data_IF_939946583298
#
_entry.id   IF_939946583298
#
_cell.length_a   1.000
_cell.length_b   1.000
_cell.length_c   1.000
_cell.angle_alpha   90.00
_cell.angle_beta   90.00
_cell.angle_gamma   90.00
#
_symmetry.space_group_name_H-M   'P 1'
#
loop_
_entity.id
_entity.type
_entity.pdbx_description
1 polymer ?
#
# COMPACT_ATOMS: atom_id res chain seq x y z
N UNK A 1 3.85 -27.51 -2.11
CA UNK A 1 4.81 -27.41 -1.20
C UNK A 1 4.58 -26.57 0.01
N UNK A 2 4.83 -27.40 1.33
CA UNK A 2 4.68 -26.70 2.30
C UNK A 2 5.66 -25.65 2.79
N UNK A 3 5.27 -24.07 2.69
CA UNK A 3 6.18 -22.88 3.14
C UNK A 3 6.75 -23.34 4.46
N UNK A 4 6.85 -23.99 4.97
CA UNK A 4 7.68 -24.19 6.22
C UNK A 4 8.74 -25.00 6.21
N UNK A 5 8.37 -25.75 5.15
CA UNK A 5 9.94 -26.90 4.43
C UNK A 5 10.98 -25.82 3.54
N UNK A 6 10.27 -24.92 2.84
CA UNK A 6 10.77 -23.61 1.98
C UNK A 6 12.03 -22.71 3.12
N UNK A 7 11.19 -22.51 4.08
CA UNK A 7 11.78 -21.34 5.17
C UNK A 7 12.92 -22.06 5.73
N UNK A 8 12.52 -23.56 5.96
CA UNK A 8 13.88 -24.04 6.56
C UNK A 8 15.01 -24.45 6.22
N UNK A 9 15.22 -24.22 4.73
CA UNK A 9 16.18 -24.30 3.85
C UNK A 9 16.56 -23.31 3.44
N UNK A 10 15.83 -21.83 3.86
CA UNK A 10 16.48 -20.45 3.77
C UNK A 10 17.14 -20.42 4.95
N UNK A 11 16.59 -21.24 5.97
CA UNK A 11 17.44 -20.60 7.21
C UNK A 11 19.06 -21.38 7.21
N UNK A 12 20.27 -20.59 8.56
CA UNK A 12 21.33 -21.09 8.76
C UNK A 12 21.97 -21.19 10.25
N UNK A 13 23.06 -21.49 10.22
CA UNK A 13 23.01 -21.22 11.96
C UNK A 13 23.02 -19.66 12.30
N UNK A 14 22.96 -18.59 11.86
CA UNK A 14 22.96 -17.66 12.47
C UNK A 14 21.20 -17.22 12.25
N UNK A 15 20.48 -17.29 10.84
CA UNK A 15 19.53 -16.44 10.46
C UNK A 15 18.63 -18.11 10.52
N UNK A 16 17.14 -17.60 10.95
CA UNK A 16 15.88 -18.74 11.23
C UNK A 16 15.06 -17.47 10.50
N UNK A 17 14.40 -18.26 9.16
CA UNK A 17 13.05 -18.12 8.82
C UNK A 17 11.87 -18.52 9.15
N UNK A 18 11.13 -17.67 9.58
CA UNK A 18 9.98 -18.23 10.19
C UNK A 18 8.42 -17.59 10.20
N UNK A 19 7.82 -18.19 9.27
CA UNK A 19 6.43 -18.01 8.57
C UNK A 19 5.21 -17.22 9.49
N UNK A 20 5.05 -16.40 8.74
CA UNK A 20 4.31 -14.93 9.58
C UNK A 20 2.76 -15.30 10.79
N UNK A 21 2.79 -16.70 10.20
CA UNK A 21 1.40 -17.24 11.01
C UNK A 21 1.88 -17.77 12.54
N UNK A 22 3.06 -18.21 12.51
CA UNK A 22 3.84 -18.63 13.64
C UNK A 22 4.54 -17.37 14.58
N UNK A 23 4.07 -16.35 14.56
CA UNK A 23 4.48 -15.28 15.49
C UNK A 23 3.57 -13.79 15.80
N UNK A 24 3.90 -13.24 16.40
CA UNK A 24 3.33 -11.89 16.37
C UNK A 24 3.56 -10.67 15.37
N UNK A 25 3.10 -10.98 14.08
CA UNK A 25 3.18 -10.08 13.09
C UNK A 25 2.84 -8.68 13.22
N UNK A 26 2.23 -8.10 13.91
CA UNK A 26 2.03 -7.21 14.10
C UNK A 26 2.65 -6.29 15.11
N UNK A 27 3.06 -6.68 16.27
CA UNK A 27 4.09 -6.49 17.59
C UNK A 27 5.43 -6.14 16.59
N UNK A 28 5.84 -7.59 16.18
CA UNK A 28 7.08 -6.82 15.44
C UNK A 28 7.17 -5.87 14.19
N UNK A 29 6.38 -5.49 13.63
CA UNK A 29 5.77 -4.37 12.19
C UNK A 29 5.83 -3.34 13.50
N UNK A 30 5.17 -2.63 14.69
CA UNK A 30 4.97 -1.80 14.97
C UNK A 30 6.25 -1.16 15.66
N UNK A 31 7.31 -2.08 15.67
CA UNK A 31 8.61 -1.77 16.26
C UNK A 31 9.95 -1.32 15.17
N UNK A 32 9.30 -1.29 13.57
CA UNK A 32 9.87 -1.62 12.73
C UNK A 32 9.97 -0.26 12.55
N UNK A 33 11.59 0.40 11.78
CA UNK A 33 11.63 1.58 11.47
C UNK A 33 11.13 2.57 10.71
N UNK A 34 10.24 1.67 9.37
CA UNK A 34 9.44 2.57 8.41
C UNK A 34 7.90 1.70 8.68
N UNK A 35 7.31 1.26 9.49
CA UNK A 35 6.14 0.54 9.27
C UNK A 35 4.69 0.91 8.59
N UNK A 36 5.10 0.90 7.12
CA UNK A 36 4.54 1.24 6.17
C UNK A 36 3.01 0.63 5.95
N UNK A 37 2.25 1.12 5.92
CA UNK A 37 0.67 0.29 5.69
C UNK A 37 0.67 -0.86 4.88
N UNK A 38 1.30 -0.99 4.11
CA UNK A 38 1.32 -2.08 2.94
C UNK A 38 1.79 -3.56 3.76
N UNK A 39 2.91 -3.81 5.17
CA UNK A 39 3.88 -4.90 5.51
C UNK A 39 2.56 -4.95 7.33
N UNK A 40 1.09 -3.81 7.45
CA UNK A 40 0.33 -4.73 8.38
C UNK A 40 -0.44 -5.74 8.34
N UNK A 41 -0.95 -6.54 9.38
CA UNK A 41 -1.40 -7.92 9.19
C UNK A 41 -2.95 -7.87 8.38
N UNK A 42 -3.35 -6.71 8.85
CA UNK A 42 -4.72 -6.37 7.95
C UNK A 42 -4.41 -6.45 6.63
N UNK A 43 -3.45 -5.38 6.48
CA UNK A 43 -3.37 -5.22 4.71
C UNK A 43 -2.80 -6.45 3.92
N UNK A 44 -2.50 -7.01 4.30
CA UNK A 44 -2.07 -8.63 3.79
C UNK A 44 -2.84 -9.48 3.51
N UNK A 45 -3.97 -9.69 4.85
CA UNK A 45 -5.24 -10.34 5.05
C UNK A 45 -6.19 -9.87 3.93
N UNK A 46 -6.37 -8.54 4.06
CA UNK A 46 -7.11 -7.99 2.91
C UNK A 46 -6.89 -8.06 1.38
N UNK A 47 -5.34 -7.96 1.22
CA UNK A 47 -4.91 -8.02 -0.02
C UNK A 47 -4.92 -9.69 -0.48
N UNK A 48 -4.84 -10.78 0.50
CA UNK A 48 -5.07 -12.13 -0.09
C UNK A 48 -6.56 -12.19 -0.33
N UNK A 49 -7.33 -11.57 0.58
CA UNK A 49 -8.98 -12.11 0.39
C UNK A 49 -9.31 -11.01 -1.17
N UNK A 50 -8.95 -10.13 -1.17
CA UNK A 50 -8.89 -9.72 -2.72
C UNK A 50 -9.15 -10.40 -3.75
N UNK A 51 -8.00 -11.20 -3.94
CA UNK A 51 -7.18 -12.34 -4.85
C UNK A 51 -8.35 -13.49 -5.29
N UNK A 52 -8.59 -13.72 -3.77
CA UNK A 52 -9.24 -14.74 -3.24
C UNK A 52 -10.99 -14.33 -4.30
N UNK A 53 -11.55 -13.62 -3.53
CA UNK A 53 -12.72 -13.06 -4.13
C UNK A 53 -12.86 -12.80 -5.72
N UNK A 54 -11.73 -12.54 -5.97
CA UNK A 54 -11.31 -12.63 -7.77
C UNK A 54 -11.15 -14.09 -8.23
N UNK A 55 -11.29 -14.84 -8.25
CA UNK A 55 -11.24 -15.99 -8.34
C UNK A 55 -9.80 -16.33 -8.80
N UNK A 56 -8.46 -15.44 -8.17
CA UNK A 56 -7.45 -15.95 -8.40
C UNK A 56 -6.78 -16.83 -6.63
N UNK A 57 -6.31 -17.87 -6.94
CA UNK A 57 -5.34 -18.84 -5.62
C UNK A 57 -4.39 -18.02 -5.64
N UNK A 58 -4.35 -17.92 -3.70
CA UNK A 58 -3.29 -16.75 -3.39
C UNK A 58 -2.90 -17.64 -2.02
N UNK A 59 -1.87 -17.88 -1.89
CA UNK A 59 -1.18 -18.71 -0.92
C UNK A 59 -0.32 -17.53 0.20
N UNK A 60 -0.71 -17.32 1.70
CA UNK A 60 0.70 -16.80 1.96
C UNK A 60 1.49 -17.04 2.83
N UNK A 61 2.89 -16.41 1.60
CA UNK A 61 3.89 -17.24 2.12
C UNK A 61 4.82 -16.08 2.35
N UNK A 62 4.16 -15.02 3.66
CA UNK A 62 5.28 -13.76 3.92
C UNK A 62 5.74 -14.34 5.22
N UNK A 63 6.77 -14.10 5.79
CA UNK A 63 7.62 -14.53 6.55
C UNK A 63 8.45 -13.42 7.57
N UNK A 64 9.18 -13.85 8.43
CA UNK A 64 9.82 -12.72 9.34
C UNK A 64 11.08 -13.48 9.60
N UNK A 65 12.76 -12.52 10.03
CA UNK A 65 13.66 -13.66 10.03
C UNK A 65 14.07 -13.73 11.28
N UNK A 66 14.50 -14.61 12.08
CA UNK A 66 15.25 -14.43 13.17
C UNK A 66 16.57 -14.27 13.57
N UNK A 67 16.91 -13.68 14.34
CA UNK A 67 18.39 -13.66 14.79
C UNK A 67 18.26 -13.23 16.39
N UNK A 68 18.65 -14.78 17.09
CA UNK A 68 19.18 -14.73 18.92
C UNK A 68 17.56 -15.03 19.10
N UNK A 69 16.83 -15.97 18.51
CA UNK A 69 15.55 -15.81 19.36
C UNK A 69 14.50 -14.44 18.79
N UNK A 70 15.16 -13.60 18.23
CA UNK A 70 14.60 -12.26 18.30
C UNK A 70 13.61 -11.83 16.44
N UNK A 71 12.75 -11.86 15.91
CA UNK A 71 12.14 -11.38 14.88
C UNK A 71 12.44 -10.12 14.80
N UNK A 72 13.77 -9.74 13.54
CA UNK A 72 14.55 -8.55 13.61
C UNK A 72 13.85 -7.81 11.86
N UNK A 73 13.29 -8.75 10.96
CA UNK A 73 13.12 -8.40 9.84
C UNK A 73 11.67 -9.16 9.19
N UNK A 74 10.53 -8.34 8.55
CA UNK A 74 9.50 -8.19 7.85
C UNK A 74 9.76 -8.81 6.58
N UNK A 75 8.95 -9.52 5.49
CA UNK A 75 8.92 -9.53 4.04
C UNK A 75 7.57 -10.08 3.84
N UNK A 76 6.56 -9.54 3.19
CA UNK A 76 5.28 -9.91 2.89
C UNK A 76 5.34 -10.48 1.57
N UNK A 77 5.21 -11.41 0.98
CA UNK A 77 4.89 -12.60 0.08
C UNK A 77 4.15 -13.23 -0.06
N UNK A 78 3.49 -13.35 -1.55
CA UNK A 78 2.24 -14.21 -1.88
C UNK A 78 2.38 -14.80 -3.46
N UNK A 79 1.95 -16.15 -2.61
CA UNK A 79 1.91 -17.10 -4.05
C UNK A 79 1.01 -17.16 -4.67
N UNK A 80 0.75 -16.98 -5.48
CA UNK A 80 -0.04 -17.42 -7.13
C UNK A 80 -0.06 -18.37 -7.80
N UNK A 81 -1.45 -19.06 -7.83
CA UNK A 81 -1.67 -20.45 -8.56
C UNK A 81 -2.58 -19.93 -10.17
N UNK A 82 -1.91 -19.65 -11.20
CA UNK A 82 -2.67 -18.94 -12.14
C UNK A 82 -3.07 -20.18 -13.00
N UNK A 83 -4.02 -19.86 -14.20
CA UNK A 83 -4.33 -21.01 -15.04
C UNK A 83 -2.94 -21.20 -16.41
N UNK A 84 -2.23 -20.18 -16.28
CA UNK A 84 -1.33 -19.45 -17.47
C UNK A 84 0.18 -19.97 -16.68
N UNK A 85 0.18 -18.61 -15.25
CA UNK A 85 1.59 -19.18 -14.94
C UNK A 85 1.34 -18.73 -13.28
N UNK A 86 1.88 -19.41 -12.37
CA UNK A 86 2.25 -19.55 -11.29
C UNK A 86 3.55 -17.74 -11.15
N UNK A 87 2.92 -17.69 -10.26
CA UNK A 87 4.00 -16.04 -9.36
C UNK A 87 4.18 -16.28 -7.62
N UNK A 88 4.98 -15.15 -7.75
CA UNK A 88 5.28 -15.04 -6.11
C UNK A 88 5.77 -13.32 -6.48
N UNK A 89 4.75 -12.93 -5.77
CA UNK A 89 5.32 -11.23 -5.68
C UNK A 89 4.50 -10.70 -3.81
N UNK A 90 4.65 -9.75 -4.43
CA UNK A 90 2.93 -8.78 -3.18
C UNK A 90 1.97 -7.94 -3.69
N UNK A 91 2.61 -6.69 -4.15
CA UNK A 91 1.97 -5.55 -4.79
C UNK A 91 2.78 -5.57 -6.03
N UNK A 92 2.02 -4.97 -6.71
CA UNK A 92 2.21 -4.52 -8.44
C UNK A 92 3.12 -5.75 -8.80
N UNK A 93 2.99 -7.00 -9.07
CA UNK A 93 3.76 -7.69 -9.33
C UNK A 93 4.80 -8.14 -8.99
N UNK A 94 5.19 -7.60 -7.70
CA UNK A 94 7.17 -7.16 -7.16
C UNK A 94 6.80 -7.54 -5.85
N UNK A 95 8.20 -8.26 -5.98
CA UNK A 95 8.48 -8.31 -4.41
C UNK A 95 9.19 -7.27 -3.64
N UNK A 96 8.45 -6.88 -2.41
CA UNK A 96 8.73 -5.88 -1.80
C UNK A 96 9.86 -5.62 -0.91
N UNK A 97 10.54 -4.58 -0.64
CA UNK A 97 11.82 -4.68 0.28
C UNK A 97 11.46 -5.53 1.47
N UNK A 98 12.70 -5.82 2.20
CA UNK A 98 12.25 -6.37 3.61
C UNK A 98 12.28 -4.56 4.31
N UNK A 99 11.37 -4.57 5.63
CA UNK A 99 11.35 -3.80 6.81
C UNK A 99 12.42 -4.39 7.85
N UNK A 100 13.10 -3.26 8.63
CA UNK A 100 13.48 -4.03 9.68
C UNK A 100 13.68 -3.35 11.24
N UNK A 101 13.50 -4.00 12.16
CA UNK A 101 13.41 -3.72 13.64
C UNK A 101 14.53 -2.43 13.79
N UNK A 102 14.03 -0.97 14.18
CA UNK A 102 14.93 0.15 14.88
C UNK A 102 16.28 -0.56 14.75
N UNK A 103 16.60 -1.03 15.62
CA UNK A 103 17.49 -1.35 16.77
C UNK A 103 18.79 -2.46 15.63
N UNK A 104 18.37 -2.57 14.27
CA UNK A 104 19.72 -3.42 13.88
C UNK A 104 20.54 -2.59 13.06
N UNK A 105 21.71 -3.06 13.17
CA UNK A 105 23.17 -2.27 12.77
C UNK A 105 22.89 -3.20 11.04
N UNK A 106 23.81 -1.54 10.43
CA UNK A 106 23.60 -2.04 8.63
C UNK A 106 24.62 -2.56 8.32
N UNK A 107 25.10 -3.58 9.51
CA UNK A 107 25.83 -4.95 8.82
C UNK A 107 24.96 -5.98 9.03
N UNK A 108 24.34 -6.52 9.86
CA UNK A 108 23.11 -7.87 9.80
C UNK A 108 22.05 -7.03 8.72
N UNK A 109 21.46 -5.73 8.40
CA UNK A 109 20.70 -5.60 7.57
C UNK A 109 21.20 -6.06 5.99
N UNK A 110 22.48 -5.60 5.87
CA UNK A 110 22.67 -5.73 4.40
C UNK A 110 23.54 -7.47 4.46
N UNK A 111 23.90 -8.21 5.78
CA UNK A 111 23.80 -9.72 5.25
C UNK A 111 22.52 -10.14 5.21
N UNK A 112 21.18 -10.15 5.72
CA UNK A 112 19.88 -10.00 5.49
C UNK A 112 19.03 -10.04 4.07
N UNK A 113 19.22 -8.73 3.09
CA UNK A 113 19.36 -8.17 2.43
C UNK A 113 20.05 -9.46 1.86
N UNK A 114 21.51 -9.36 1.45
CA UNK A 114 21.86 -10.62 0.52
C UNK A 114 21.61 -12.08 0.33
N UNK A 115 21.38 -12.25 1.71
CA UNK A 115 20.58 -13.75 1.78
C UNK A 115 19.24 -13.91 1.63
N UNK A 116 18.70 -12.98 1.71
CA UNK A 116 16.91 -13.16 1.15
C UNK A 116 16.98 -13.10 -0.46
N UNK A 117 17.91 -11.68 -1.09
CA UNK A 117 18.10 -12.00 -2.83
C UNK A 117 18.23 -13.39 -2.93
N UNK A 118 19.70 -14.16 -2.45
CA UNK A 118 19.91 -15.89 -3.24
C UNK A 118 19.19 -16.38 -2.83
N UNK A 119 18.04 -16.44 -1.73
CA UNK A 119 17.33 -17.40 -1.15
C UNK A 119 16.03 -17.21 -2.04
N UNK A 120 15.51 -15.94 -2.37
CA UNK A 120 14.70 -15.76 -3.69
C UNK A 120 14.73 -16.15 -4.80
N UNK A 121 15.87 -16.13 -5.46
CA UNK A 121 16.51 -16.12 -6.67
C UNK A 121 16.43 -18.03 -6.81
N UNK A 122 16.84 -18.17 -5.93
CA UNK A 122 17.08 -20.49 -5.73
C UNK A 122 15.23 -20.26 -5.62
N UNK A 123 14.17 -19.75 -4.68
CA UNK A 123 13.49 -20.36 -4.98
C UNK A 123 12.38 -19.89 -6.10
N UNK A 124 12.88 -19.18 -6.92
CA UNK A 124 12.17 -18.71 -8.16
C UNK A 124 12.31 -19.75 -8.83
N UNK A 125 13.99 -19.97 -9.00
CA UNK A 125 14.38 -21.11 -9.97
C UNK A 125 13.44 -22.74 -9.50
N UNK A 126 13.02 -23.05 -8.23
CA UNK A 126 13.16 -24.25 -7.60
C UNK A 126 11.41 -24.38 -8.39
N UNK A 127 10.84 -23.31 -8.33
CA UNK A 127 9.41 -23.19 -8.54
C UNK A 127 8.93 -22.89 -10.43
N UNK A 128 10.33 -22.77 -11.00
CA UNK A 128 10.23 -22.69 -12.16
C UNK A 128 9.28 -21.44 -12.67
N UNK A 129 9.56 -20.21 -12.19
CA UNK A 129 8.87 -19.00 -12.27
C UNK A 129 9.77 -17.95 -13.36
N UNK A 130 8.76 -17.36 -14.41
CA UNK A 130 9.45 -17.13 -15.57
C UNK A 130 10.36 -15.65 -15.01
N UNK A 131 9.43 -15.10 -14.07
CA UNK A 131 9.95 -13.56 -13.87
C UNK A 131 10.20 -13.00 -12.41
N UNK A 132 11.29 -12.91 -11.89
CA UNK A 132 11.32 -12.00 -10.69
C UNK A 132 11.35 -10.78 -10.76
N UNK A 133 10.15 -9.85 -10.22
CA UNK A 133 10.27 -8.29 -10.30
C UNK A 133 10.68 -7.55 -8.61
N UNK A 134 11.77 -6.91 -8.58
CA UNK A 134 12.08 -6.64 -7.44
C UNK A 134 11.53 -4.99 -7.24
N UNK A 135 11.15 -4.83 -6.27
CA UNK A 135 10.56 -3.34 -5.72
C UNK A 135 11.71 -2.67 -4.87
N UNK A 136 11.74 -1.64 -4.70
CA UNK A 136 12.58 -0.53 -3.36
C UNK A 136 12.00 1.16 -3.59
N UNK A 137 11.88 1.42 -2.52
CA UNK A 137 12.23 2.94 -1.84
C UNK A 137 10.60 3.31 -1.79
N UNK A 138 10.29 2.62 -0.90
CA UNK A 138 8.41 2.59 -0.76
C UNK A 138 8.18 4.20 -0.29
N UNK A 139 9.29 4.98 0.18
CA UNK A 139 8.63 6.12 1.20
C UNK A 139 9.58 7.04 1.13
N UNK A 140 9.63 8.09 1.48
CA UNK A 140 10.59 9.78 0.96
C UNK A 140 11.43 9.29 2.29
N UNK A 141 12.43 9.25 0.98
CA UNK A 141 14.26 8.81 1.90
C UNK A 141 14.91 9.62 1.12
N UNK A 142 16.15 10.31 1.96
CA UNK A 142 17.19 11.30 1.46
C UNK A 142 18.61 10.48 0.63
N UNK A 143 18.34 9.49 0.97
CA UNK A 143 19.12 8.08 0.52
C UNK A 143 18.52 7.00 0.02
N UNK A 144 19.13 6.21 -0.87
CA UNK A 144 18.98 4.78 -1.25
C UNK A 144 19.31 3.86 -0.05
N UNK A 145 18.15 2.76 -0.39
CA UNK A 145 18.29 1.39 1.08
C UNK A 145 19.55 0.47 0.85
N UNK A 146 19.71 0.28 1.77
CA UNK A 146 20.94 -1.34 1.52
C UNK A 146 20.24 -2.39 0.55
N UNK A 147 19.04 -2.28 0.59
CA UNK A 147 18.09 -2.87 -0.31
C UNK A 147 18.51 -3.08 -1.37
N UNK A 148 18.42 -1.41 -1.80
CA UNK A 148 18.96 -1.09 -3.54
C UNK A 148 19.84 -1.47 -3.76
N UNK A 149 21.03 -1.30 -3.04
CA UNK A 149 22.44 -1.72 -3.23
C UNK A 149 22.31 -3.10 -3.67
N UNK A 150 22.17 -3.63 -2.87
CA UNK A 150 22.17 -5.38 -2.63
C UNK A 150 21.20 -5.69 -4.15
N UNK A 151 20.21 -5.24 -4.29
CA UNK A 151 19.19 -5.48 -5.89
C UNK A 151 19.46 -5.07 -7.31
N UNK A 152 20.26 -3.88 -7.17
CA UNK A 152 20.91 -3.14 -8.10
C UNK A 152 21.99 -3.12 -8.54
N UNK A 153 23.33 -4.37 -7.60
CA UNK A 153 23.96 -4.98 -8.30
C UNK A 153 24.12 -6.45 -8.96
N UNK A 154 22.67 -6.83 -9.13
CA UNK A 154 22.11 -7.87 -9.79
C UNK A 154 21.29 -8.03 -10.89
N UNK A 155 20.68 -7.13 -10.97
CA UNK A 155 19.27 -6.36 -11.78
C UNK A 155 20.28 -5.90 -12.92
N UNK A 156 19.63 -6.32 -14.31
CA UNK A 156 20.36 -6.09 -15.91
C UNK A 156 19.18 -4.75 -15.97
N UNK A 157 18.47 -4.52 -15.57
CA UNK A 157 17.28 -3.30 -15.66
C UNK A 157 16.69 -3.07 -14.36
N UNK A 158 16.42 -1.14 -14.38
CA UNK A 158 16.43 -0.90 -13.09
C UNK A 158 15.00 0.29 -13.85
N UNK A 159 13.93 0.10 -13.70
CA UNK A 159 12.81 1.92 -14.25
C UNK A 159 12.30 2.19 -12.65
N UNK A 160 11.85 3.43 -13.25
CA UNK A 160 11.88 4.37 -12.30
C UNK A 160 10.62 4.57 -12.03
N UNK A 161 9.96 4.74 -10.97
CA UNK A 161 8.44 4.87 -10.66
C UNK A 161 8.39 6.05 -9.99
N UNK A 162 7.15 6.67 -10.13
CA UNK A 162 6.69 8.21 -8.79
C UNK A 162 5.40 7.34 -8.11
N UNK A 163 5.77 7.86 -6.83
CA UNK A 163 4.53 8.01 -5.79
C UNK A 163 4.00 9.62 -5.24
N UNK A 164 2.70 9.43 -5.27
CA UNK A 164 2.41 11.07 -4.94
C UNK A 164 2.52 11.23 -3.14
N UNK A 165 3.00 12.11 -2.71
CA UNK A 165 2.93 11.94 -0.89
C UNK A 165 2.66 13.45 -0.83
N UNK A 166 1.88 13.58 0.29
CA UNK A 166 1.90 15.05 1.23
C UNK A 166 2.20 14.44 2.51
N UNK A 167 3.61 16.06 2.63
CA UNK A 167 3.99 15.85 4.50
C UNK A 167 3.41 16.53 5.75
N UNK A 168 2.86 15.41 6.13
CA UNK A 168 2.00 16.20 7.11
C UNK A 168 1.95 16.70 8.21
N UNK A 169 3.73 17.22 8.63
CA UNK A 169 4.14 18.05 9.47
C UNK A 169 4.90 19.22 8.77
N UNK A 170 3.90 20.07 7.77
CA UNK A 170 3.87 21.17 7.18
C UNK A 170 2.41 21.93 7.49
N UNK A 171 2.35 22.82 7.86
CA UNK A 171 1.25 23.38 8.14
C UNK A 171 0.54 23.74 7.09
N UNK A 172 -1.04 23.58 7.15
CA UNK A 172 -1.98 23.17 6.07
C UNK A 172 -1.87 24.47 4.99
N UNK A 173 -1.45 25.92 5.46
CA UNK A 173 -1.33 26.50 4.40
C UNK A 173 -0.17 26.42 3.30
N UNK A 174 1.26 25.81 3.87
CA UNK A 174 1.83 25.56 2.92
C UNK A 174 1.70 24.10 2.18
N UNK A 175 1.17 23.22 3.08
CA UNK A 175 0.04 22.26 1.94
C UNK A 175 -0.84 22.57 0.59
N UNK A 176 -1.69 23.72 1.23
CA UNK A 176 -2.47 23.84 0.21
C UNK A 176 -1.83 24.69 -0.79
N UNK A 177 -0.70 25.50 -0.66
CA UNK A 177 -0.01 26.35 -1.21
C UNK A 177 0.54 25.27 -2.68
N UNK A 178 0.79 24.40 -2.60
CA UNK A 178 1.46 23.06 -3.76
C UNK A 178 0.02 22.72 -4.42
N UNK A 179 -1.10 22.78 -3.86
CA UNK A 179 -2.31 22.21 -4.31
C UNK A 179 -1.93 22.70 -6.13
N UNK A 180 -2.43 21.73 -7.01
CA UNK A 180 -2.60 22.46 -8.55
C UNK A 180 -4.12 23.59 -8.23
N UNK A 181 -3.58 24.25 -9.03
CA UNK A 181 -4.18 25.64 -9.16
C UNK A 181 -5.82 25.75 -9.02
N UNK A 182 -6.37 25.27 -9.87
CA UNK A 182 -7.62 24.78 -10.38
C UNK A 182 -8.01 23.66 -9.27
N UNK A 183 -7.49 23.17 -8.52
CA UNK A 183 -7.52 22.39 -7.33
C UNK A 183 -8.62 23.84 -6.08
N UNK A 184 -8.29 24.27 -5.85
CA UNK A 184 -8.50 25.20 -4.87
C UNK A 184 -9.85 25.98 -5.39
N UNK A 185 -10.36 26.33 -6.36
CA UNK A 185 -11.82 26.78 -6.43
C UNK A 185 -12.57 25.61 -6.84
N UNK A 186 -12.09 24.33 -7.31
CA UNK A 186 -12.93 22.97 -6.73
C UNK A 186 -13.37 22.71 -5.13
N UNK A 187 -12.28 23.13 -4.78
CA UNK A 187 -12.45 22.81 -3.50
C UNK A 187 -13.72 23.62 -2.60
N UNK A 188 -13.11 25.07 -2.94
CA UNK A 188 -14.39 26.51 -2.44
C UNK A 188 -15.73 25.28 -3.22
N UNK A 189 -16.17 25.16 -4.27
CA UNK A 189 -17.05 25.06 -4.53
C UNK A 189 -17.38 23.84 -4.26
N UNK A 190 -16.46 22.82 -3.94
CA UNK A 190 -17.33 21.22 -3.04
C UNK A 190 -17.80 21.67 -1.67
N UNK A 191 -16.72 22.53 -0.99
CA UNK A 191 -17.84 23.31 0.39
C UNK A 191 -19.52 23.73 0.47
N UNK A 192 -19.30 24.72 -0.81
CA UNK A 192 -20.58 25.06 -1.07
C UNK A 192 -21.83 23.80 -1.14
N UNK A 193 -21.82 22.75 -1.84
CA UNK A 193 -22.50 21.62 -2.07
C UNK A 193 -22.50 20.40 -1.46
N UNK A 194 -21.16 20.50 -0.66
CA UNK A 194 -21.57 18.91 0.06
C UNK A 194 -21.12 19.40 1.41
N UNK A 195 -21.39 18.28 2.51
CA UNK A 195 -20.86 17.91 3.88
C UNK A 195 -19.77 17.08 3.70
N UNK A 196 -18.62 17.58 4.20
CA UNK A 196 -17.24 15.99 5.01
C UNK A 196 -17.86 15.59 6.19
N UNK A 197 -17.72 14.45 6.32
CA UNK A 197 -17.69 13.49 7.64
C UNK A 197 -16.32 12.99 8.14
N UNK A 198 -16.01 12.70 9.18
CA UNK A 198 -15.30 11.58 9.35
C UNK A 198 -16.43 10.60 9.87
N UNK A 199 -16.02 9.51 10.13
CA UNK A 199 -16.75 8.72 10.58
C UNK A 199 -16.01 7.83 11.65
N UNK A 200 -16.70 8.79 13.32
CA UNK A 200 -16.30 8.71 14.36
C UNK A 200 -16.37 7.18 14.82
N UNK A 201 -17.47 7.02 15.17
CA UNK A 201 -18.63 5.99 15.55
C UNK A 201 -18.73 4.97 14.70
N UNK A 202 -19.17 3.46 15.18
CA UNK A 202 -19.19 2.48 14.30
C UNK A 202 -21.19 2.18 14.17
N UNK A 203 -20.94 2.83 12.40
CA UNK A 203 -22.27 2.64 11.78
C UNK A 203 -22.70 1.70 10.41
N UNK A 204 -22.21 0.78 10.70
CA UNK A 204 -22.92 -0.58 9.92
C UNK A 204 -23.90 0.07 8.49
N UNK A 205 -24.51 0.61 8.72
CA UNK A 205 -25.72 1.12 7.43
C UNK A 205 -24.73 1.96 6.46
N UNK A 206 -24.03 3.73 7.14
CA UNK A 206 -22.77 4.16 6.30
C UNK A 206 -21.99 3.30 6.03
N UNK A 207 -21.42 2.28 6.12
CA UNK A 207 -20.48 1.35 5.71
C UNK A 207 -21.35 0.36 4.22
N UNK A 208 -22.24 -0.12 4.84
CA UNK A 208 -22.79 -0.88 3.36
C UNK A 208 -23.46 0.58 2.47
N UNK A 209 -23.22 1.52 2.63
CA UNK A 209 -23.82 2.16 2.13
C UNK A 209 -22.77 3.07 0.98
N UNK A 210 -21.54 2.81 1.69
CA UNK A 210 -20.58 3.01 0.91
C UNK A 210 -19.75 1.97 -0.07
N UNK A 211 -20.35 0.48 0.84
CA UNK A 211 -20.04 -0.61 -0.15
C UNK A 211 -21.08 -0.82 -1.44
N UNK A 212 -22.43 0.08 -1.66
CA UNK A 212 -23.34 -0.01 -2.32
C UNK A 212 -22.82 0.49 -3.30
N UNK A 213 -22.17 2.35 -2.53
CA UNK A 213 -21.47 3.64 -3.83
C UNK A 213 -20.30 2.83 -4.64
N UNK A 214 -19.52 2.07 -3.77
CA UNK A 214 -18.18 1.34 -4.78
C UNK A 214 -18.77 0.62 -5.79
N UNK A 215 -20.04 -0.51 -5.58
CA UNK A 215 -20.48 -1.19 -6.92
C UNK A 215 -20.85 -0.63 -7.40
N UNK A 216 -21.59 0.50 -7.10
CA UNK A 216 -22.63 1.09 -8.40
C UNK A 216 -21.02 2.33 -8.89
N UNK A 217 -20.21 2.45 -8.69
CA UNK A 217 -19.02 3.66 -8.97
C UNK A 217 -17.98 2.34 -9.85
N UNK A 218 -18.06 1.24 -9.49
CA UNK A 218 -17.09 0.15 -10.23
C UNK A 218 -17.96 -0.18 -11.46
N UNK A 219 -19.46 -1.03 -11.23
CA UNK A 219 -20.14 -1.38 -12.67
C UNK A 219 -20.14 -2.86 -12.24
N UNK A 220 -19.54 -2.85 -11.28
CA UNK A 220 -19.39 -4.39 -10.83
C UNK A 220 -19.03 -4.83 -9.55
N UNK A 221 -18.65 -5.90 -8.83
CA UNK A 221 -18.42 -6.70 -7.58
C UNK A 221 -17.45 -6.88 -7.93
N UNK A 222 -16.23 -5.84 -7.28
CA UNK A 222 -14.55 -5.68 -7.60
C UNK A 222 -14.25 -6.78 -6.64
N UNK A 223 -14.37 -7.30 -5.31
CA UNK A 223 -14.08 -7.87 -4.13
C UNK A 223 -14.78 -8.95 -3.46
N UNK A 224 -14.78 -9.83 -2.53
CA UNK A 224 -16.05 -11.02 -1.94
C UNK A 224 -16.30 -9.74 -0.44
N UNK A 225 -17.23 -10.18 -0.04
CA UNK A 225 -18.07 -9.56 1.23
C UNK A 225 -16.99 -9.62 2.65
N UNK A 226 -15.93 -11.01 2.07
CA UNK A 226 -15.05 -10.93 3.24
C UNK A 226 -14.01 -9.99 3.38
N UNK A 227 -13.72 -9.44 1.64
CA UNK A 227 -12.54 -8.86 1.68
C UNK A 227 -13.62 -7.25 2.85
N UNK A 228 -15.02 -7.00 1.95
CA UNK A 228 -15.42 -5.73 2.95
C UNK A 228 -15.58 -5.88 4.44
N UNK A 229 -15.60 -7.00 5.20
CA UNK A 229 -15.96 -7.51 6.48
C UNK A 229 -14.29 -6.89 7.46
N UNK A 230 -13.16 -7.68 6.30
CA UNK A 230 -12.14 -7.37 7.08
C UNK A 230 -11.67 -5.84 7.15
N UNK A 231 -12.25 -5.00 6.13
CA UNK A 231 -11.50 -3.36 6.10
C UNK A 231 -12.87 -2.97 6.61
N UNK A 232 -13.99 -3.33 7.00
CA UNK A 232 -14.41 -3.09 8.44
C UNK A 232 -14.29 -3.29 9.58
N UNK A 233 -13.92 -4.47 9.82
CA UNK A 233 -12.88 -5.09 11.01
C UNK A 233 -11.77 -3.97 11.67
N UNK A 234 -10.93 -3.67 10.49
CA UNK A 234 -10.07 -2.53 10.68
C UNK A 234 -10.50 -1.15 11.37
N UNK A 235 -11.49 -0.63 10.53
CA UNK A 235 -12.63 0.48 10.76
C UNK A 235 -12.89 0.62 12.60
N UNK A 236 -13.43 -0.72 12.73
CA UNK A 236 -13.58 -0.52 14.29
C UNK A 236 -12.94 -1.30 15.16
N UNK A 237 -11.79 -1.59 14.99
CA UNK A 237 -10.14 -1.66 15.28
C UNK A 237 -9.04 -0.34 15.37
N UNK A 238 -9.58 0.91 14.91
CA UNK A 238 -9.20 1.73 14.74
C UNK A 238 -7.72 2.26 13.98
N UNK A 239 -7.51 1.17 13.52
CA UNK A 239 -6.67 1.18 11.82
C UNK A 239 -7.05 1.73 10.85
N UNK A 240 -7.73 2.09 10.78
CA UNK A 240 -8.46 2.49 9.37
C UNK A 240 -9.37 4.20 9.33
N UNK A 241 -9.27 5.06 9.12
CA UNK A 241 -10.24 6.27 9.02
C UNK A 241 -11.20 5.73 8.21
N UNK A 242 -12.39 6.43 7.98
CA UNK A 242 -12.94 6.50 6.91
C UNK A 242 -13.99 7.86 6.78
N UNK A 243 -13.95 8.49 5.67
CA UNK A 243 -14.28 9.87 5.59
C UNK A 243 -15.44 9.64 4.65
N UNK A 244 -16.51 10.52 4.56
CA UNK A 244 -17.16 10.54 3.25
C UNK A 244 -17.81 11.73 3.61
N UNK A 245 -18.42 12.67 2.15
CA UNK A 245 -19.38 13.59 1.60
C UNK A 245 -20.84 13.33 1.41
N UNK A 246 -21.70 14.33 2.12
CA UNK A 246 -23.03 13.75 1.46
C UNK A 246 -23.64 15.13 1.04
N UNK A 247 -25.05 15.08 0.01
CA UNK A 247 -25.51 16.53 -0.44
C UNK A 247 -26.42 16.52 0.89
N UNK A 248 -27.09 17.89 0.78
CA UNK A 248 -27.74 18.50 1.55
C UNK A 248 -29.21 17.88 1.93
N UNK A 249 -29.91 16.80 1.29
CA UNK A 249 -30.69 15.61 1.54
C UNK A 249 -29.77 14.51 2.55
N UNK A 250 -28.29 14.50 3.00
CA UNK A 250 -27.71 13.53 4.05
C UNK A 250 -27.57 12.08 2.70
N UNK A 251 -27.53 12.38 1.71
CA UNK A 251 -27.08 11.27 0.76
C UNK A 251 -25.73 11.27 0.36
N UNK A 252 -25.20 9.73 0.64
CA UNK A 252 -23.64 10.05 0.22
C UNK A 252 -23.41 9.61 -1.45
N UNK A 253 -22.70 10.95 -1.52
CA UNK A 253 -22.11 11.21 -3.08
C UNK A 253 -20.67 10.34 -3.18
N UNK A 254 -19.74 10.15 -1.84
CA UNK A 254 -18.69 10.21 -2.09
C UNK A 254 -18.01 9.62 -0.95
N UNK A 255 -16.57 8.56 -0.81
CA UNK A 255 -16.13 8.28 0.48
C UNK A 255 -14.70 7.62 0.00
N UNK A 256 -14.23 7.87 0.93
CA UNK A 256 -12.43 7.43 0.97
C UNK A 256 -12.63 6.45 2.22
N UNK A 257 -11.42 5.54 2.15
CA UNK A 257 -10.66 5.03 3.46
C UNK A 257 -9.97 5.17 3.41
N UNK A 258 -9.13 5.55 4.69
CA UNK A 258 -7.61 6.02 4.51
C UNK A 258 -7.05 4.49 5.43
N UNK A 259 -5.86 4.24 5.15
CA UNK A 259 -5.30 3.10 5.97
C UNK A 259 -4.49 3.54 6.53
N UNK A 260 -4.00 3.21 8.32
CA UNK A 260 -2.80 3.88 9.03
C UNK A 260 -1.87 3.30 9.51
N UNK A 261 -0.79 4.02 9.36
CA UNK A 261 -0.19 3.41 10.71
C UNK A 261 0.90 4.36 11.71
N UNK A 262 1.76 4.25 12.53
CA UNK A 262 2.20 5.32 13.14
C UNK A 262 2.98 6.37 12.27
N UNK A 263 3.62 5.75 11.10
CA UNK A 263 4.61 6.32 10.11
C UNK A 263 3.61 6.90 8.95
N UNK A 264 2.71 6.16 8.44
CA UNK A 264 1.50 6.70 7.37
C UNK A 264 0.20 6.94 7.38
N UNK A 265 -0.26 7.24 6.52
CA UNK A 265 -1.71 7.29 5.96
C UNK A 265 -1.72 6.91 4.83
N UNK A 266 -2.27 6.09 4.24
CA UNK A 266 -2.64 5.32 3.00
C UNK A 266 -3.86 6.00 2.13
N UNK A 267 -4.38 6.07 1.36
CA UNK A 267 -5.43 6.66 0.04
C UNK A 267 -5.83 5.57 -0.10
N UNK A 268 -6.28 4.25 0.15
CA UNK A 268 -6.46 3.15 -0.06
C UNK A 268 -7.86 2.86 -1.34
N UNK A 269 -8.83 3.33 -0.59
CA UNK A 269 -10.03 3.24 -1.75
C UNK A 269 -10.44 4.50 -1.69
N UNK A 270 -11.08 4.83 -2.83
CA UNK A 270 -12.44 6.07 -3.09
C UNK A 270 -12.93 4.92 -3.82
N UNK A 271 -14.24 5.60 -3.47
CA UNK A 271 -15.77 6.04 -4.51
C UNK A 271 -16.87 6.87 -4.51
N UNK A 272 -16.98 7.01 -5.46
CA UNK A 272 -17.79 8.40 -5.92
C UNK A 272 -19.19 7.92 -7.33
N UNK A 273 -20.23 8.95 -6.79
CA UNK A 273 -21.05 9.05 -7.77
C UNK A 273 -20.86 9.47 -8.70
N UNK A 274 -20.93 8.93 -10.36
CA UNK A 274 -20.28 8.77 -11.48
C UNK A 274 -21.41 9.60 -12.19
N UNK A 275 -22.22 9.85 -11.91
CA UNK A 275 -23.20 11.12 -12.24
C UNK A 275 -22.89 12.52 -11.75
N UNK A 276 -22.37 12.83 -11.10
CA UNK A 276 -21.59 13.74 -9.75
C UNK A 276 -20.25 13.99 -10.43
N UNK A 277 -19.49 13.32 -11.46
CA UNK A 277 -18.25 13.51 -12.17
C UNK A 277 -17.69 14.92 -12.42
N UNK A 278 -18.99 15.62 -12.39
CA UNK A 278 -18.69 17.19 -13.21
C UNK A 278 -18.33 17.58 -11.72
N UNK A 279 -18.89 17.46 -10.80
CA UNK A 279 -18.95 17.99 -9.15
C UNK A 279 -17.82 17.60 -8.90
N UNK A 280 -16.74 19.14 -7.89
CA UNK A 280 -15.63 18.73 -7.10
C UNK A 280 -15.48 17.77 -5.84
N UNK A 281 -16.45 16.44 -6.15
CA UNK A 281 -16.72 15.55 -4.78
C UNK A 281 -15.39 14.86 -4.26
N UNK A 282 -14.16 14.40 -5.19
CA UNK A 282 -13.45 14.13 -4.78
C UNK A 282 -12.40 15.24 -4.06
N UNK A 283 -12.37 16.29 -4.61
CA UNK A 283 -11.34 17.08 -4.48
C UNK A 283 -11.70 17.60 -3.14
N UNK A 284 -12.92 17.96 -2.66
CA UNK A 284 -13.80 18.81 -1.40
C UNK A 284 -13.21 17.67 -0.28
N UNK A 285 -13.16 15.96 -0.70
CA UNK A 285 -13.16 15.33 0.23
C UNK A 285 -11.38 14.82 0.64
N UNK A 286 -10.97 15.03 -0.24
CA UNK A 286 -9.26 15.23 -0.19
C UNK A 286 -8.70 16.06 0.72
N UNK A 287 -9.36 17.55 0.27
CA UNK A 287 -8.57 18.04 1.35
C UNK A 287 -9.49 18.26 3.04
N UNK A 288 -10.72 17.71 3.55
CA UNK A 288 -10.87 17.26 4.18
C UNK A 288 -9.93 16.48 5.00
N UNK A 289 -9.80 15.54 4.03
CA UNK A 289 -8.83 14.14 4.89
C UNK A 289 -7.46 14.91 5.27
N UNK A 290 -7.37 15.83 4.54
CA UNK A 290 -5.67 16.42 4.73
C UNK A 290 -5.62 16.97 6.32
N UNK A 291 -6.70 17.89 6.06
CA UNK A 291 -7.14 18.93 7.03
C UNK A 291 -7.04 17.82 8.59
N UNK A 292 -7.67 16.64 8.17
CA UNK A 292 -7.90 16.25 9.30
C UNK A 292 -6.45 15.20 10.08
N UNK A 293 -5.62 14.90 9.02
CA UNK A 293 -4.70 13.89 9.31
C UNK A 293 -3.60 14.86 9.70
N UNK A 294 -3.20 16.34 9.53
CA UNK A 294 -2.67 17.17 9.54
C UNK A 294 -2.23 17.33 11.53
N UNK A 295 -3.68 17.13 12.19
CA UNK A 295 -4.02 16.99 13.41
C UNK A 295 -3.45 15.97 14.39
N UNK A 296 -2.85 14.77 13.63
CA UNK A 296 -2.15 13.30 14.12
C UNK A 296 -0.59 13.38 13.97
N UNK A 297 -0.15 12.34 14.95
CA UNK A 297 0.96 12.25 14.67
C UNK A 297 1.96 11.25 13.27
N UNK A 298 0.86 11.48 12.19
CA UNK A 298 0.90 10.55 10.92
C UNK A 298 2.10 11.66 9.88
N UNK A 299 3.33 11.13 10.00
CA UNK A 299 4.41 11.98 9.00
C UNK A 299 3.82 12.44 7.31
N UNK A 300 3.50 11.17 6.66
CA UNK A 300 3.42 11.30 5.56
C UNK A 300 1.50 10.47 5.15
N UNK A 301 0.78 10.97 4.36
CA UNK A 301 -0.31 10.66 3.74
C UNK A 301 0.26 10.13 1.99
N UNK A 302 0.28 9.39 2.14
CA UNK A 302 0.38 8.75 0.73
C UNK A 302 -1.09 8.26 0.06
N UNK A 303 -0.71 9.05 -1.22
CA UNK A 303 -1.50 9.15 -2.47
C UNK A 303 -1.90 8.14 -3.33
N UNK A 304 -0.97 7.78 -3.57
CA UNK A 304 -0.32 6.31 -4.65
C UNK A 304 0.09 6.86 -5.65
N UNK A 305 0.44 6.11 -6.95
CA UNK A 305 1.38 6.25 -8.09
C UNK A 305 0.64 7.34 -8.72
N UNK A 306 2.04 7.89 -9.37
CA UNK A 306 1.87 9.21 -10.41
C UNK A 306 2.09 8.24 -11.82
N UNK A 307 1.24 7.83 -12.19
CA UNK A 307 1.65 7.26 -13.76
C UNK A 307 2.28 7.93 -15.09
N UNK A 308 2.70 7.24 -15.45
CA UNK A 308 3.74 8.21 -17.22
C UNK A 308 3.06 6.98 -18.24
N UNK A 309 3.05 7.59 -19.56
CA UNK A 309 2.87 6.97 -21.03
C UNK A 309 4.27 6.14 -20.77
N UNK A 310 5.15 6.05 -20.37
CA UNK A 310 6.59 5.75 -20.58
C UNK A 310 7.17 4.44 -19.41
N UNK A 311 6.49 4.37 -18.43
CA UNK A 311 6.10 3.52 -17.31
C UNK A 311 6.42 2.22 -18.00
N UNK A 312 7.27 1.75 -17.67
CA UNK A 312 7.39 0.24 -18.33
C UNK A 312 6.13 -0.70 -18.30
N UNK A 313 5.53 -0.64 -17.47
CA UNK A 313 4.49 -1.35 -16.95
C UNK A 313 2.92 -0.46 -17.83
N UNK A 314 3.31 0.11 -18.60
CA UNK A 314 2.28 0.77 -19.89
C UNK A 314 0.65 1.39 -19.26
N UNK A 315 0.47 1.93 -18.18
CA UNK A 315 -0.68 1.89 -17.54
C UNK A 315 -1.62 2.96 -18.60
N UNK A 316 -2.83 2.32 -18.13
CA UNK A 316 -3.99 2.68 -18.89
C UNK A 316 -4.30 4.16 -18.93
N UNK A 317 -5.13 4.91 -19.39
CA UNK A 317 -5.48 6.34 -19.50
C UNK A 317 -5.96 6.41 -18.35
N UNK A 318 -7.18 5.79 -17.83
CA UNK A 318 -7.71 5.64 -16.46
C UNK A 318 -6.57 5.57 -15.55
N UNK A 319 -5.49 4.92 -15.34
CA UNK A 319 -4.73 5.11 -14.20
C UNK A 319 -3.81 6.09 -14.48
N UNK A 320 -3.51 6.42 -15.45
CA UNK A 320 -2.74 8.35 -15.62
C UNK A 320 -3.82 9.07 -15.15
N UNK A 321 -5.00 9.82 -15.73
CA UNK A 321 -5.59 10.15 -15.21
C UNK A 321 -6.34 9.73 -13.29
N UNK A 322 -6.31 9.04 -12.64
CA UNK A 322 -6.50 9.03 -11.49
C UNK A 322 -4.69 9.57 -10.48
N UNK A 323 -3.84 8.85 -11.27
CA UNK A 323 -2.65 9.45 -11.00
C UNK A 323 -2.41 11.00 -10.97
N UNK A 324 -2.70 11.62 -12.00
CA UNK A 324 -2.91 12.88 -12.61
C UNK A 324 -3.58 13.60 -11.27
N UNK A 325 -4.84 13.27 -10.85
CA UNK A 325 -5.78 13.64 -10.00
C UNK A 325 -4.59 13.99 -8.46
N UNK A 326 -5.09 12.73 -7.89
CA UNK A 326 -3.76 12.05 -7.09
C UNK A 326 -2.68 13.50 -6.76
N UNK A 327 -1.89 13.39 -7.59
CA UNK A 327 -0.71 14.23 -7.37
C UNK A 327 -1.22 15.90 -6.93
N UNK A 328 -2.33 16.22 -7.72
CA UNK A 328 -2.71 17.59 -7.31
C UNK A 328 -2.81 17.95 -6.19
N UNK A 329 -2.89 17.18 -5.04
CA UNK A 329 -2.43 17.16 -3.31
C UNK A 329 -1.38 17.25 -2.99
N UNK A 330 -0.70 16.91 -3.67
CA UNK A 330 0.93 16.11 -3.55
C UNK A 330 1.93 17.29 -3.23
N UNK A 331 2.34 17.37 -1.87
CA UNK A 331 3.60 18.03 -1.73
C UNK A 331 4.87 17.37 -2.66
N UNK A 332 5.37 16.34 -2.67
CA UNK A 332 6.26 15.57 -2.99
C UNK A 332 5.96 14.44 -3.60
N UNK A 333 6.57 14.31 -4.71
CA UNK A 333 6.81 12.84 -5.82
C UNK A 333 7.71 12.54 -5.70
N UNK A 334 8.23 10.98 -4.94
CA UNK A 334 9.14 10.50 -4.69
C UNK A 334 9.24 9.26 -5.74
N UNK A 335 10.23 9.01 -6.33
CA UNK A 335 10.55 8.30 -6.95
C UNK A 335 11.26 6.80 -6.64
N UNK A 336 10.47 5.75 -6.93
CA UNK A 336 10.71 4.35 -6.96
C UNK A 336 10.83 3.46 -7.83
N UNK A 337 11.63 2.30 -7.26
CA UNK A 337 12.54 1.24 -8.45
C UNK A 337 12.11 0.20 -8.62
N UNK A 338 12.09 -0.08 -9.74
CA UNK A 338 11.80 -1.85 -10.36
C UNK A 338 12.81 -2.00 -10.84
N UNK A 339 13.16 -3.65 -10.04
CA UNK A 339 14.11 -3.77 -10.91
C UNK A 339 13.69 -5.47 -11.56
N UNK A 340 14.48 -5.60 -12.62
CA UNK A 340 14.03 -6.82 -13.58
C UNK A 340 15.32 -7.64 -14.23
N UNK A 341 15.58 -8.92 -14.70
CA UNK A 341 16.52 -9.63 -15.22
C UNK A 341 17.21 -9.36 -14.53
N UNK A 342 17.56 -10.82 -13.52
CA UNK A 342 18.66 -10.45 -12.67
C UNK A 342 19.71 -11.98 -13.18
N UNK A 343 21.12 -11.51 -13.08
CA UNK A 343 22.58 -12.23 -13.00
C UNK A 343 22.21 -13.31 -11.89
#
# INVERSE_FOLDING_TARGET
>A
MKLDQILKNFSNHKFSFISRKKFDWDGVFSICSTPVVYYSSNFIDFRMEYFVGNKIKCDDFSFGVQLNGEIICLLPLLYFENRDENGLSFLDRSIYPPIFSKNISKKIEKEISNLLFEKLKTLFNRLKLSSMEIFDHLYPSDNLSIWHKVVFKRASNCYVLRESFVKLSLDYSTIRSNYRKSYKSLISKGNELFEAIKLEKNHKCIWDEFKALHFKSAGRKTRSDKSWEILFNGLISKKYDFYFCADHDGVMKGGSLIMKSPFEAFYAIGAYDRDLFHLPIGHFLQDFIIKDLIKTDVRWYRLGRYFNNYDFDKPTEKEMQIGIFKSGFSTHLIPNYRFTKFK
#
